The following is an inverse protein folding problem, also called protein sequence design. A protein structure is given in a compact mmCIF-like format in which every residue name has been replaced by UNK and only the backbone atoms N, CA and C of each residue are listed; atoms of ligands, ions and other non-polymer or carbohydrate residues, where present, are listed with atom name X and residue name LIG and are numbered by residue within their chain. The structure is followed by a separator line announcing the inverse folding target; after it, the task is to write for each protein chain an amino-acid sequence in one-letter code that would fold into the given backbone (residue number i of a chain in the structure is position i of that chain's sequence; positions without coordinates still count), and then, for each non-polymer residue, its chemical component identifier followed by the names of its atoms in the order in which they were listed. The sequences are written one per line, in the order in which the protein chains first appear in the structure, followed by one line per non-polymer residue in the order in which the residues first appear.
data_IF_209404602445
#
_entry.id   IF_209404602445
#
_cell.length_a   1.000
_cell.length_b   1.000
_cell.length_c   1.000
_cell.angle_alpha   90.00
_cell.angle_beta   90.00
_cell.angle_gamma   90.00
#
_symmetry.space_group_name_H-M   'P 1'
#
loop_
_entity.id
_entity.type
_entity.pdbx_description
1 polymer ?
#
# COMPACT_ATOMS: atom_id res chain seq x y z
N UNK A 1 12.62 -26.75 -8.59
CA UNK A 1 12.47 -25.18 -7.41
C UNK A 1 12.54 -24.22 -8.83
N UNK A 2 11.16 -23.34 -8.90
CA UNK A 2 10.76 -23.09 -9.86
C UNK A 2 11.68 -21.30 -9.99
N UNK A 3 12.43 -21.25 -10.46
CA UNK A 3 13.36 -20.12 -10.85
C UNK A 3 12.82 -18.91 -11.44
N UNK A 4 11.94 -19.42 -12.45
CA UNK A 4 10.59 -18.15 -12.50
C UNK A 4 9.99 -17.05 -11.79
N UNK A 5 9.11 -18.21 -10.46
CA UNK A 5 9.04 -17.34 -9.45
C UNK A 5 9.26 -16.55 -8.31
N UNK A 6 10.92 -17.16 -8.44
CA UNK A 6 11.60 -17.09 -7.27
C UNK A 6 12.13 -15.57 -7.83
N UNK A 7 12.76 -15.14 -9.44
CA UNK A 7 13.41 -14.15 -10.03
C UNK A 7 11.73 -12.84 -9.93
N UNK A 8 11.09 -13.70 -10.08
CA UNK A 8 9.73 -12.12 -10.34
C UNK A 8 9.35 -11.88 -8.81
N UNK A 9 10.15 -12.64 -7.48
CA UNK A 9 9.86 -12.19 -5.75
C UNK A 9 11.11 -11.53 -5.33
N UNK A 10 12.59 -11.68 -6.01
CA UNK A 10 12.99 -11.18 -5.57
C UNK A 10 14.37 -10.16 -6.65
N UNK A 11 13.80 -10.21 -7.88
CA UNK A 11 14.15 -9.43 -8.72
C UNK A 11 14.11 -8.11 -9.46
N UNK A 12 14.82 -7.04 -8.53
CA UNK A 12 14.35 -5.65 -8.72
C UNK A 12 14.61 -5.37 -10.35
N UNK A 13 13.92 -5.05 -11.10
CA UNK A 13 14.84 -4.74 -12.52
C UNK A 13 14.96 -2.94 -12.55
N UNK A 14 16.25 -1.87 -12.11
CA UNK A 14 15.94 -0.64 -12.46
C UNK A 14 16.15 -0.13 -13.53
N UNK A 15 15.78 -1.04 -14.95
CA UNK A 15 15.92 -0.60 -16.34
C UNK A 15 14.72 -0.40 -16.93
N UNK A 16 13.66 -1.07 -16.27
CA UNK A 16 12.24 -0.55 -16.43
C UNK A 16 12.04 0.60 -15.94
N UNK A 17 12.28 0.97 -14.29
CA UNK A 17 11.71 2.32 -13.73
C UNK A 17 12.31 3.55 -14.79
N UNK A 18 11.29 3.93 -15.19
CA UNK A 18 11.88 5.86 -15.85
C UNK A 18 12.16 6.34 -14.63
N UNK A 19 12.67 7.39 -14.88
CA UNK A 19 13.39 8.21 -13.60
C UNK A 19 12.10 9.07 -12.96
N UNK A 20 11.10 8.32 -13.06
CA UNK A 20 10.07 9.10 -11.70
C UNK A 20 10.59 9.17 -10.70
N UNK A 21 11.14 10.37 -10.92
CA UNK A 21 11.32 11.64 -9.46
C UNK A 21 11.69 10.48 -8.05
N UNK A 22 12.66 10.70 -7.45
CA UNK A 22 12.63 10.26 -5.84
C UNK A 22 11.03 10.78 -5.00
N UNK A 23 10.14 10.44 -5.13
CA UNK A 23 9.18 10.69 -4.33
C UNK A 23 8.72 9.10 -3.94
N UNK A 24 8.77 9.07 -2.80
CA UNK A 24 8.03 7.65 -1.87
C UNK A 24 6.94 7.97 -1.97
N UNK A 25 6.38 7.70 -3.00
CA UNK A 25 4.67 7.99 -3.09
C UNK A 25 4.02 6.91 -1.37
N UNK A 26 3.80 7.66 -0.87
CA UNK A 26 2.92 6.45 0.20
C UNK A 26 1.95 5.36 -0.17
N UNK A 27 2.12 4.59 -0.23
CA UNK A 27 2.03 3.01 -0.41
C UNK A 27 0.46 3.12 0.04
N UNK A 28 0.04 4.55 1.11
CA UNK A 28 -1.41 4.76 1.35
C UNK A 28 -1.95 5.36 0.31
N UNK A 29 -3.40 4.75 -0.26
CA UNK A 29 -4.13 4.95 -1.28
C UNK A 29 -4.62 6.50 -1.07
N UNK A 30 -4.83 7.16 -1.73
CA UNK A 30 -5.22 9.11 -1.74
C UNK A 30 -6.79 8.25 -0.67
N UNK A 31 -7.01 8.50 0.48
CA UNK A 31 -8.13 8.79 0.98
C UNK A 31 -8.99 9.65 0.85
N UNK A 32 -10.61 9.49 0.20
CA UNK A 32 -11.21 10.90 -0.21
C UNK A 32 -11.06 11.66 1.38
N UNK A 33 -10.96 12.92 1.12
CA UNK A 33 -11.10 13.91 2.20
C UNK A 33 -12.14 14.20 2.99
N UNK A 34 -13.08 12.74 2.98
CA UNK A 34 -14.25 13.09 3.34
C UNK A 34 -14.29 13.30 4.88
N UNK A 35 -15.04 14.09 5.52
CA UNK A 35 -15.25 14.19 6.95
C UNK A 35 -13.67 13.47 8.27
N UNK A 36 -12.89 14.29 8.09
CA UNK A 36 -11.31 13.65 8.90
C UNK A 36 -11.81 14.34 10.24
N UNK A 37 -12.51 12.98 10.83
CA UNK A 37 -13.07 13.63 12.36
C UNK A 37 -11.80 12.53 13.20
N UNK A 38 -10.64 12.02 12.54
CA UNK A 38 -9.64 11.26 13.03
C UNK A 38 -8.32 11.88 12.29
N UNK A 39 -7.24 11.87 13.24
CA UNK A 39 -5.97 12.40 12.94
C UNK A 39 -5.57 11.33 11.62
N UNK A 40 -4.19 11.21 11.38
CA UNK A 40 -3.75 10.30 10.46
C UNK A 40 -2.80 8.73 11.02
N UNK A 41 -2.71 8.99 12.34
CA UNK A 41 -2.45 8.18 13.25
C UNK A 41 -3.17 7.03 13.40
N UNK A 42 -4.73 7.63 14.06
CA UNK A 42 -5.53 7.00 14.42
C UNK A 42 -5.97 6.33 13.39
N UNK A 43 -6.19 7.20 12.04
CA UNK A 43 -7.30 6.44 10.77
C UNK A 43 -6.46 5.24 10.59
N UNK A 44 -4.95 5.22 10.43
CA UNK A 44 -3.83 4.32 9.62
C UNK A 44 -4.10 3.08 10.73
N UNK A 45 -4.29 3.14 11.93
CA UNK A 45 -4.27 2.37 13.23
C UNK A 45 -5.96 1.13 12.76
N UNK A 46 -6.99 2.40 12.67
CA UNK A 46 -8.15 1.12 11.92
C UNK A 46 -8.01 0.56 10.74
N UNK A 47 -7.57 1.54 10.14
CA UNK A 47 -7.47 0.73 8.44
C UNK A 47 -6.95 -0.77 8.67
N UNK A 48 -5.41 -0.26 9.53
CA UNK A 48 -4.48 -1.68 9.80
C UNK A 48 -5.66 -3.05 10.15
N UNK A 49 -6.18 -2.36 11.29
CA UNK A 49 -6.93 -3.71 11.86
C UNK A 49 -8.11 -3.66 10.99
N UNK A 50 -8.56 -3.11 10.49
CA UNK A 50 -10.26 -3.38 9.33
C UNK A 50 -9.33 -4.34 8.34
N UNK A 51 -8.04 -4.38 7.73
CA UNK A 51 -7.64 -4.98 6.80
C UNK A 51 -7.39 -6.48 7.32
N UNK A 52 -6.98 -6.32 8.54
CA UNK A 52 -6.73 -7.45 9.52
C UNK A 52 -7.51 -8.37 10.06
N UNK A 53 -8.71 -7.88 9.91
CA UNK A 53 -10.25 -9.09 10.10
C UNK A 53 -10.73 -8.65 8.88
N UNK A 54 -10.36 -8.51 7.94
CA UNK A 54 -10.79 -8.66 6.22
C UNK A 54 -12.49 -8.18 6.37
N UNK A 55 -12.50 -7.50 7.31
CA UNK A 55 -14.30 -6.77 7.46
C UNK A 55 -14.24 -5.61 6.36
N UNK A 56 -14.83 -6.01 5.06
CA UNK A 56 -16.08 -5.62 4.12
C UNK A 56 -16.65 -4.37 5.05
N UNK A 57 -17.16 -3.29 4.25
CA UNK A 57 -17.80 -2.43 4.19
C UNK A 57 -20.02 -3.09 4.55
N UNK A 58 -19.61 -3.98 4.52
CA UNK A 58 -21.15 -4.92 4.68
C UNK A 58 -20.97 -4.94 6.32
N UNK A 59 -21.71 -4.18 7.23
CA UNK A 59 -22.12 -4.37 8.35
C UNK A 59 -22.57 -5.38 8.80
#
# INVERSE_FOLDING_TARGET
LDENMIEALFVCNPANVAPQEAVKKPITPAVPQENRVLDSKKSQNIAILLRALNVTREE
#
